data_IF_068969967976
#
_entry.id   IF_068969967976
#
_cell.length_a   1.000
_cell.length_b   1.000
_cell.length_c   1.000
_cell.angle_alpha   90.00
_cell.angle_beta   90.00
_cell.angle_gamma   90.00
#
_symmetry.space_group_name_H-M   'P 1'
#
loop_
_entity.id
_entity.type
_entity.pdbx_description
1 polymer ?
#
# COMPACT_ATOMS: atom_id res chain seq x y z
N UNK A 1 38.36 -61.02 -30.71
CA UNK A 1 37.54 -60.82 -31.86
C UNK A 1 35.65 -60.65 -31.54
N UNK A 2 35.29 -59.10 -32.10
CA UNK A 2 34.08 -58.73 -31.64
C UNK A 2 34.16 -58.32 -29.98
N UNK A 3 34.22 -56.94 -29.47
CA UNK A 3 33.67 -56.05 -29.81
C UNK A 3 31.65 -56.43 -29.48
N UNK A 4 31.46 -55.53 -28.24
CA UNK A 4 30.32 -54.86 -28.64
C UNK A 4 29.62 -54.55 -26.98
N UNK A 5 29.03 -53.28 -26.76
CA UNK A 5 28.48 -52.21 -25.66
C UNK A 5 27.33 -53.25 -24.59
N UNK A 6 27.15 -52.59 -23.67
CA UNK A 6 26.47 -51.10 -23.24
C UNK A 6 26.69 -50.80 -21.46
N UNK A 7 27.58 -49.39 -21.39
CA UNK A 7 26.90 -48.87 -20.48
C UNK A 7 26.03 -48.86 -19.96
N UNK A 8 25.47 -48.34 -18.67
CA UNK A 8 24.59 -47.71 -18.09
C UNK A 8 24.47 -47.67 -16.73
N UNK A 9 25.38 -46.21 -16.93
CA UNK A 9 25.32 -45.11 -16.00
C UNK A 9 24.07 -44.84 -15.43
N UNK A 10 23.69 -45.26 -13.80
CA UNK A 10 22.17 -44.48 -13.06
C UNK A 10 22.74 -43.08 -13.05
N UNK A 11 22.03 -42.26 -13.78
CA UNK A 11 21.70 -41.01 -13.07
C UNK A 11 20.29 -41.00 -12.38
N UNK A 12 20.00 -40.50 -11.52
CA UNK A 12 19.41 -40.13 -10.40
C UNK A 12 18.89 -38.79 -10.89
N UNK A 13 17.61 -38.87 -11.70
CA UNK A 13 17.05 -37.40 -11.84
C UNK A 13 16.63 -37.11 -10.42
N UNK A 14 17.44 -36.55 -9.88
CA UNK A 14 16.17 -35.58 -8.57
C UNK A 14 15.19 -34.46 -9.39
N UNK A 15 14.24 -35.55 -9.66
CA UNK A 15 12.46 -34.33 -9.52
C UNK A 15 12.41 -34.01 -8.54
N UNK A 16 13.02 -32.39 -8.71
CA UNK A 16 12.31 -31.06 -7.84
C UNK A 16 11.28 -31.37 -8.14
N UNK A 17 10.10 -31.71 -7.20
CA UNK A 17 8.40 -30.84 -7.03
C UNK A 17 8.77 -29.84 -6.92
N UNK A 18 8.35 -29.08 -8.39
CA UNK A 18 7.84 -27.60 -8.39
C UNK A 18 6.75 -28.05 -7.50
N UNK A 19 6.64 -27.24 -6.32
CA UNK A 19 5.12 -27.29 -5.57
C UNK A 19 4.51 -25.94 -6.82
N UNK A 20 3.16 -26.79 -7.39
CA UNK A 20 2.36 -26.39 -7.97
C UNK A 20 1.76 -25.26 -7.21
N UNK A 21 2.32 -23.55 -7.23
CA UNK A 21 1.51 -22.93 -6.58
C UNK A 21 -0.05 -22.16 -6.96
N UNK A 22 -0.87 -22.32 -5.89
CA UNK A 22 -1.87 -22.28 -6.02
C UNK A 22 -1.97 -20.20 -6.51
N UNK A 23 -1.97 -20.46 -7.63
CA UNK A 23 -2.09 -19.12 -8.83
C UNK A 23 -3.66 -18.41 -7.89
N UNK A 24 -3.10 -16.95 -7.39
CA UNK A 24 -3.75 -16.10 -7.15
C UNK A 24 -4.35 -16.20 -8.74
N UNK A 25 -5.89 -16.28 -8.90
CA UNK A 25 -6.57 -15.81 -9.86
C UNK A 25 -6.86 -14.22 -10.07
N UNK A 26 -6.86 -13.87 -11.80
CA UNK A 26 -6.95 -12.78 -11.33
C UNK A 26 -8.58 -12.74 -12.27
N UNK A 27 -8.93 -13.37 -11.51
CA UNK A 27 -11.26 -13.49 -11.86
C UNK A 27 -11.57 -12.27 -11.05
N UNK A 28 -11.56 -11.62 -10.01
CA UNK A 28 -11.85 -10.45 -9.43
C UNK A 28 -12.80 -9.65 -10.32
N UNK A 29 -14.08 -8.90 -10.46
CA UNK A 29 -14.33 -7.74 -11.28
C UNK A 29 -13.73 -6.23 -10.17
N UNK A 30 -12.66 -6.08 -11.20
CA UNK A 30 -12.45 -4.21 -10.46
C UNK A 30 -14.13 -3.51 -10.19
N UNK A 31 -14.97 -3.48 -10.59
CA UNK A 31 -16.23 -2.65 -11.00
C UNK A 31 -16.87 -3.47 -9.42
N UNK A 32 -16.40 -4.10 -8.26
CA UNK A 32 -17.16 -4.63 -7.52
C UNK A 32 -16.15 -3.07 -6.34
N UNK A 33 -15.12 -2.28 -6.63
CA UNK A 33 -14.56 -1.71 -6.03
C UNK A 33 -14.93 -0.43 -6.40
N UNK A 34 -15.47 0.82 -5.95
CA UNK A 34 -15.22 2.03 -6.74
C UNK A 34 -15.04 3.43 -5.90
N UNK A 35 -14.40 4.26 -6.37
CA UNK A 35 -13.76 5.69 -6.06
C UNK A 35 -14.98 6.60 -6.81
N UNK A 36 -15.81 6.81 -5.83
CA UNK A 36 -16.58 7.97 -6.14
C UNK A 36 -16.75 9.59 -6.25
N UNK A 37 -15.78 9.71 -5.25
CA UNK A 37 -15.39 11.30 -4.69
C UNK A 37 -14.02 10.81 -4.47
N UNK A 38 -13.38 12.52 -4.64
CA UNK A 38 -11.92 12.81 -4.20
C UNK A 38 -12.45 14.23 -4.09
N UNK A 39 -12.33 14.66 -2.41
CA UNK A 39 -12.71 15.94 -2.38
C UNK A 39 -11.90 17.04 -1.29
N UNK A 40 -11.38 18.25 -1.33
CA UNK A 40 -10.24 18.75 -0.39
C UNK A 40 -10.80 18.77 0.65
N UNK A 41 -9.80 18.60 1.67
CA UNK A 41 -10.04 18.55 3.04
C UNK A 41 -10.84 19.80 3.78
N UNK A 42 -10.19 21.49 3.12
CA UNK A 42 -11.06 22.61 3.34
C UNK A 42 -12.42 22.95 2.51
N UNK A 43 -12.50 22.22 1.26
CA UNK A 43 -13.60 22.11 0.42
C UNK A 43 -14.36 20.99 0.29
N UNK A 44 -15.08 20.48 1.86
CA UNK A 44 -15.39 18.87 1.44
C UNK A 44 -16.72 18.43 0.59
N UNK A 45 -17.34 20.20 -0.14
CA UNK A 45 -18.12 19.70 -0.66
C UNK A 45 -18.11 19.85 -2.33
N UNK A 46 -17.13 19.72 -2.68
CA UNK A 46 -16.84 19.81 -4.20
C UNK A 46 -15.86 18.42 -4.68
N UNK A 47 -16.43 17.55 -5.41
CA UNK A 47 -15.99 16.47 -5.82
C UNK A 47 -14.66 16.84 -6.99
N UNK A 48 -13.48 16.92 -7.02
CA UNK A 48 -12.50 17.09 -7.83
C UNK A 48 -12.36 16.01 -8.62
N UNK A 49 -12.98 14.76 -8.89
CA UNK A 49 -12.64 13.84 -10.20
C UNK A 49 -13.59 14.73 -11.66
N UNK A 50 -13.13 14.71 -12.18
CA UNK A 50 -13.65 15.24 -13.61
C UNK A 50 -14.90 14.75 -13.86
N UNK A 51 -16.23 15.52 -13.77
CA UNK A 51 -17.48 15.11 -14.03
C UNK A 51 -17.95 15.05 -15.30
N UNK A 52 -17.56 13.55 -16.06
CA UNK A 52 -17.92 13.20 -17.62
C UNK A 52 -19.68 12.89 -17.37
N UNK A 53 -20.58 13.39 -18.19
CA UNK A 53 -21.75 12.57 -18.45
C UNK A 53 -21.40 11.09 -18.33
N UNK A 54 -20.61 10.09 -18.07
CA UNK A 54 -20.13 9.18 -18.54
C UNK A 54 -19.67 8.44 -17.30
N UNK A 55 -18.86 9.33 -16.27
CA UNK A 55 -17.61 8.72 -15.71
C UNK A 55 -18.35 8.95 -14.08
N UNK A 56 -19.01 8.18 -13.47
CA UNK A 56 -18.97 8.21 -11.92
C UNK A 56 -18.42 8.26 -10.80
N UNK A 57 -17.39 7.75 -11.44
CA UNK A 57 -15.41 7.72 -10.77
C UNK A 57 -14.58 6.98 -10.84
N UNK A 58 -13.99 6.23 -10.45
CA UNK A 58 -12.92 5.01 -10.97
C UNK A 58 -13.45 3.87 -10.38
N UNK A 59 -13.34 2.86 -11.21
CA UNK A 59 -13.10 1.51 -10.58
C UNK A 59 -11.86 1.02 -9.94
N UNK A 60 -11.51 -0.22 -9.61
CA UNK A 60 -10.75 -0.22 -8.87
C UNK A 60 -9.39 -0.55 -10.15
N UNK A 61 -8.35 -0.41 -9.46
CA UNK A 61 -7.01 -0.47 -10.72
C UNK A 61 -6.98 -1.94 -11.01
N UNK A 62 -6.66 -2.70 -9.97
CA UNK A 62 -6.42 -4.05 -9.90
C UNK A 62 -7.22 -4.97 -9.04
N UNK A 63 -7.42 -6.36 -8.55
CA UNK A 63 -7.89 -7.01 -8.20
C UNK A 63 -7.47 -8.26 -8.22
N UNK A 64 -7.41 -9.04 -6.65
CA UNK A 64 -7.12 -10.92 -6.47
C UNK A 64 -8.19 -11.11 -5.94
N UNK A 65 -8.15 -12.74 -6.11
CA UNK A 65 -9.14 -13.14 -5.61
C UNK A 65 -8.60 -14.15 -4.77
N UNK A 66 -9.02 -14.40 -3.10
CA UNK A 66 -8.25 -15.75 -2.67
C UNK A 66 -9.29 -16.66 -1.79
N UNK A 67 -9.61 -17.72 -2.40
CA UNK A 67 -11.07 -18.85 -2.80
C UNK A 67 -10.26 -19.87 -1.29
N UNK A 68 -10.99 -19.98 -0.39
CA UNK A 68 -10.77 -20.58 0.63
C UNK A 68 -9.91 -20.30 1.68
N UNK A 69 -9.26 -19.02 1.72
CA UNK A 69 -8.23 -18.90 2.37
C UNK A 69 -8.75 -17.57 3.21
N UNK A 70 -8.11 -17.47 4.25
CA UNK A 70 -8.31 -16.07 5.41
C UNK A 70 -7.44 -14.92 4.75
N UNK A 71 -7.83 -13.74 5.20
CA UNK A 71 -6.96 -12.83 4.99
C UNK A 71 -6.55 -12.29 6.27
N UNK A 72 -5.76 -10.95 6.79
CA UNK A 72 -5.58 -10.68 8.06
C UNK A 72 -6.23 -10.46 9.16
N UNK A 73 -6.94 -11.79 9.51
CA UNK A 73 -7.82 -12.19 10.54
C UNK A 73 -7.26 -13.04 12.07
N UNK A 74 -7.90 -12.51 13.31
CA UNK A 74 -7.40 -13.17 14.39
C UNK A 74 -6.04 -12.88 14.04
N UNK A 75 -4.63 -12.36 14.10
CA UNK A 75 -3.74 -12.62 14.67
C UNK A 75 -3.05 -13.77 13.21
N UNK A 76 -3.66 -13.35 11.74
CA UNK A 76 -2.85 -14.49 11.19
C UNK A 76 -1.75 -14.20 9.99
N UNK A 77 -1.84 -12.79 10.35
CA UNK A 77 -0.09 -11.36 10.28
C UNK A 77 -0.65 -10.75 11.36
N UNK A 78 0.87 -10.31 12.49
CA UNK A 78 0.96 -9.83 12.72
C UNK A 78 1.85 -8.38 12.90
N UNK A 79 1.44 -7.38 11.65
CA UNK A 79 2.20 -6.41 11.42
C UNK A 79 2.91 -5.47 12.73
N UNK A 80 4.45 -5.74 12.59
CA UNK A 80 4.73 -5.14 13.96
C UNK A 80 6.10 -4.36 13.57
N UNK A 81 6.74 -3.33 12.67
CA UNK A 81 6.32 -2.56 13.44
C UNK A 81 4.60 -1.71 12.73
N UNK A 82 4.38 -2.62 11.93
CA UNK A 82 3.16 -2.01 10.82
C UNK A 82 3.65 -0.09 10.20
N UNK A 83 4.77 -0.26 9.51
CA UNK A 83 5.51 0.79 8.69
C UNK A 83 5.90 0.22 7.23
N UNK A 84 5.39 -0.74 6.86
CA UNK A 84 5.34 -1.34 5.63
C UNK A 84 6.71 -2.08 4.90
N UNK A 85 7.94 -2.45 5.67
CA UNK A 85 9.10 -3.17 5.56
C UNK A 85 8.44 -4.24 4.72
N UNK A 86 9.40 -4.83 4.17
CA UNK A 86 9.40 -6.50 3.93
C UNK A 86 9.10 -7.40 4.94
N UNK A 87 7.85 -8.16 4.89
CA UNK A 87 7.87 -9.30 5.69
C UNK A 87 6.74 -8.53 7.58
N UNK A 88 6.64 -7.40 7.38
CA UNK A 88 5.67 -6.50 8.19
C UNK A 88 3.95 -6.45 7.51
N UNK A 89 3.31 -7.70 7.74
CA UNK A 89 2.15 -7.66 7.75
C UNK A 89 1.96 -8.65 6.22
N UNK A 90 0.86 -9.03 6.13
CA UNK A 90 -0.02 -9.39 5.10
C UNK A 90 0.99 -9.31 3.62
N UNK A 91 0.72 -8.11 3.51
CA UNK A 91 0.97 -7.20 1.90
C UNK A 91 2.30 -7.15 1.82
N UNK A 92 2.85 -7.01 3.05
CA UNK A 92 4.74 -6.82 2.57
C UNK A 92 5.40 -8.15 2.53
N UNK A 93 4.20 -9.26 2.51
CA UNK A 93 5.16 -10.79 2.69
C UNK A 93 5.26 -11.52 4.12
N UNK A 94 4.70 -11.19 4.80
CA UNK A 94 4.57 -11.59 6.54
C UNK A 94 4.21 -13.71 6.35
N UNK A 95 4.44 -14.46 6.45
CA UNK A 95 4.41 -15.45 6.67
C UNK A 95 3.08 -15.87 7.17
N UNK A 96 2.31 -16.71 6.51
CA UNK A 96 0.69 -16.44 7.06
C UNK A 96 0.87 -17.35 7.39
N UNK A 97 0.04 -17.74 8.67
CA UNK A 97 0.15 -18.79 10.01
C UNK A 97 -1.13 -19.84 9.51
N UNK A 98 -2.38 -19.65 8.35
CA UNK A 98 -3.00 -21.00 8.13
C UNK A 98 -2.58 -21.58 6.91
N UNK A 99 -1.92 -21.14 5.99
CA UNK A 99 -0.78 -21.87 4.89
C UNK A 99 -0.41 -22.56 5.76
N UNK A 100 0.11 -24.29 5.34
CA UNK A 100 1.02 -25.24 5.85
C UNK A 100 2.42 -24.73 5.20
N UNK A 101 2.99 -24.56 6.14
CA UNK A 101 4.42 -23.98 6.33
C UNK A 101 4.79 -22.77 6.59
N UNK A 102 3.68 -22.00 6.50
CA UNK A 102 3.87 -20.60 7.31
C UNK A 102 4.50 -19.80 5.58
N UNK A 103 3.74 -20.30 4.66
CA UNK A 103 4.24 -19.64 3.50
C UNK A 103 3.46 -18.29 3.19
N UNK A 104 4.18 -16.98 2.60
CA UNK A 104 3.09 -15.62 2.42
C UNK A 104 2.31 -16.10 1.48
N UNK A 105 1.14 -15.08 1.54
CA UNK A 105 0.27 -14.98 0.47
C UNK A 105 0.12 -14.11 -0.62
N UNK A 106 1.54 -13.19 0.01
CA UNK A 106 1.76 -11.71 -0.75
C UNK A 106 3.41 -11.79 -0.81
N UNK A 107 3.55 -11.44 -1.82
CA UNK A 107 4.82 -11.13 -1.97
C UNK A 107 5.18 -9.30 -1.82
N UNK A 108 4.63 -9.25 -1.25
CA UNK A 108 4.21 -7.09 -1.61
C UNK A 108 4.47 -6.37 -2.90
N UNK A 109 4.53 -7.60 -4.23
CA UNK A 109 4.51 -6.96 -5.31
C UNK A 109 3.35 -7.01 -6.35
N UNK A 110 2.37 -7.37 -5.60
CA UNK A 110 1.06 -7.80 -6.43
C UNK A 110 0.21 -6.28 -7.14
N UNK A 111 0.53 -5.25 -6.59
CA UNK A 111 -0.05 -4.42 -7.03
C UNK A 111 1.08 -3.36 -7.39
N UNK A 112 2.43 -3.53 -7.17
CA UNK A 112 3.24 -2.15 -7.35
C UNK A 112 4.28 -3.30 -8.18
N UNK A 113 5.18 -2.29 -9.27
CA UNK A 113 5.93 -2.68 -9.65
C UNK A 113 7.49 -2.36 -8.76
N UNK A 114 8.13 -3.28 -9.76
CA UNK A 114 9.68 -3.19 -8.55
C UNK A 114 10.77 -2.26 -7.95
N UNK A 115 10.76 -0.83 -8.89
CA UNK A 115 11.21 0.50 -9.09
C UNK A 115 10.31 0.82 -7.78
N UNK A 116 9.22 0.58 -7.37
CA UNK A 116 8.50 1.22 -6.47
C UNK A 116 8.50 1.31 -4.82
N UNK A 117 9.43 -0.04 -4.96
CA UNK A 117 10.29 -0.36 -3.75
C UNK A 117 10.85 1.14 -2.74
N UNK A 118 10.81 0.69 -1.53
CA UNK A 118 11.70 1.58 -0.86
C UNK A 118 12.54 0.78 0.23
N UNK A 119 13.61 1.96 0.84
CA UNK A 119 14.49 1.45 1.67
C UNK A 119 13.94 2.34 2.83
N UNK A 120 12.92 1.84 3.72
CA UNK A 120 12.32 1.91 5.03
C UNK A 120 13.16 1.74 6.18
N UNK A 121 14.38 0.57 6.06
CA UNK A 121 15.18 0.17 6.92
C UNK A 121 16.64 1.17 6.56
N UNK A 122 16.63 1.61 6.05
CA UNK A 122 17.76 2.55 5.49
C UNK A 122 19.28 1.57 5.28
N UNK A 123 18.95 0.43 4.89
CA UNK A 123 20.16 -0.57 4.62
C UNK A 123 20.21 -0.27 3.19
N UNK A 124 20.23 0.55 2.34
CA UNK A 124 20.31 1.02 1.36
C UNK A 124 19.82 0.18 -0.20
N UNK A 125 19.16 -0.89 0.28
CA UNK A 125 18.29 -2.00 -1.09
C UNK A 125 16.82 -1.41 -0.57
N UNK A 126 15.95 -1.31 -1.89
CA UNK A 126 14.93 -0.66 -2.23
C UNK A 126 13.91 -2.20 -2.14
N UNK A 127 13.77 -2.98 -1.08
CA UNK A 127 13.44 -3.79 -0.67
C UNK A 127 11.59 -3.73 -0.22
N UNK A 128 11.47 -2.72 0.20
CA UNK A 128 9.79 -2.67 1.20
C UNK A 128 9.10 -2.68 -0.05
N UNK A 129 7.92 -3.28 0.55
CA UNK A 129 6.37 -2.94 -0.33
C UNK A 129 6.26 -1.37 0.11
N UNK A 130 6.39 -1.24 1.52
CA UNK A 130 5.64 -0.36 1.29
C UNK A 130 3.82 -0.10 2.52
N UNK A 131 3.49 -1.25 2.79
CA UNK A 131 2.05 -1.30 2.75
C UNK A 131 1.55 -0.83 4.37
N UNK A 132 0.96 -0.15 4.44
CA UNK A 132 0.46 -0.24 6.09
C UNK A 132 -0.77 -0.72 6.58
N UNK A 133 -1.03 -1.08 7.14
CA UNK A 133 -2.15 -1.55 7.38
C UNK A 133 -2.95 -0.54 8.62
N UNK A 134 -4.26 -0.10 8.11
CA UNK A 134 -4.81 1.15 8.79
C UNK A 134 -6.16 0.36 9.62
N UNK A 135 -7.03 -0.42 9.34
CA UNK A 135 -7.81 -0.51 9.93
C UNK A 135 -8.79 -2.22 9.38
N UNK A 136 -9.07 -2.88 10.37
CA UNK A 136 -10.27 -3.80 10.79
C UNK A 136 -11.66 -3.21 10.79
N UNK A 137 -12.38 -3.85 10.22
CA UNK A 137 -13.73 -3.66 10.10
C UNK A 137 -14.50 -4.91 10.23
N UNK A 138 -14.97 -5.21 11.35
CA UNK A 138 -16.17 -6.29 11.65
C UNK A 138 -17.39 -6.02 12.65
N UNK A 139 -18.93 -6.32 11.96
CA UNK A 139 -19.37 -5.95 12.01
C UNK A 139 -19.97 -4.66 12.73
N UNK A 140 -19.27 -3.68 11.50
CA UNK A 140 -19.53 -2.17 11.54
C UNK A 140 -18.93 -1.63 13.11
N UNK A 141 -18.06 -2.46 13.46
CA UNK A 141 -16.91 -1.66 14.49
C UNK A 141 -15.37 -1.92 13.74
N UNK A 142 -15.20 -0.90 14.11
CA UNK A 142 -13.60 -0.18 13.28
C UNK A 142 -12.69 -0.57 14.64
N UNK A 143 -11.57 -1.11 13.86
CA UNK A 143 -10.52 -1.24 15.06
C UNK A 143 -8.83 -0.54 14.36
N UNK A 144 -8.78 0.40 14.70
CA UNK A 144 -7.81 1.23 14.01
C UNK A 144 -6.25 0.22 14.42
N UNK A 145 -5.18 0.16 13.23
CA UNK A 145 -4.40 -0.19 14.13
C UNK A 145 -2.99 0.73 14.50
N UNK A 146 -1.54 0.36 14.90
CA UNK A 146 -0.88 1.15 15.08
C UNK A 146 0.01 1.52 14.01
N UNK A 147 0.94 2.30 13.90
CA UNK A 147 2.41 2.16 13.51
C UNK A 147 3.40 2.44 14.22
N UNK A 148 4.70 1.88 14.09
CA UNK A 148 5.79 2.67 14.77
C UNK A 148 6.00 1.59 16.32
N UNK A 149 6.86 2.07 16.78
CA UNK A 149 7.67 2.94 16.37
C UNK A 149 8.92 2.31 15.47
N UNK A 150 9.35 3.33 14.53
CA UNK A 150 10.56 2.53 13.60
C UNK A 150 11.39 2.20 14.85
N UNK A 151 12.27 0.92 14.24
CA UNK A 151 13.33 0.49 14.62
C UNK A 151 14.80 1.42 14.08
N UNK A 152 14.75 1.97 13.24
CA UNK A 152 15.50 2.51 12.47
C UNK A 152 16.01 4.44 12.30
N UNK A 153 14.53 4.90 13.17
CA UNK A 153 14.52 6.59 13.73
C UNK A 153 14.99 6.21 15.03
N UNK A 154 15.70 7.01 15.70
CA UNK A 154 15.62 7.11 16.91
C UNK A 154 13.94 7.92 17.87
N UNK A 155 13.18 6.97 17.20
CA UNK A 155 11.70 8.07 18.04
C UNK A 155 11.58 6.58 18.75
N UNK A 156 10.38 6.64 19.91
CA UNK A 156 10.00 5.78 20.43
C UNK A 156 8.52 5.61 20.57
N UNK A 157 8.20 6.44 19.38
CA UNK A 157 6.55 7.04 19.34
C UNK A 157 6.02 6.15 18.36
N UNK A 158 4.83 5.59 18.89
CA UNK A 158 3.98 4.65 18.04
C UNK A 158 2.45 5.21 17.65
N UNK A 159 2.20 5.54 16.51
CA UNK A 159 0.93 6.18 16.51
C UNK A 159 -0.06 5.54 16.17
N UNK A 160 -1.35 6.10 16.68
CA UNK A 160 -2.67 5.21 16.55
C UNK A 160 -3.24 5.42 15.22
N UNK A 161 -3.53 5.45 14.12
CA UNK A 161 -3.82 5.14 12.92
C UNK A 161 -5.22 5.91 13.33
N UNK A 162 -6.57 5.93 13.79
CA UNK A 162 -7.70 6.23 13.97
C UNK A 162 -7.38 7.68 14.89
N UNK A 163 -6.24 8.10 15.31
CA UNK A 163 -5.82 9.86 15.24
C UNK A 163 -5.38 10.60 14.02
N UNK A 164 -5.39 9.90 13.52
CA UNK A 164 -4.46 10.34 11.64
C UNK A 164 -5.99 10.36 10.69
N UNK A 165 -6.54 9.28 10.96
CA UNK A 165 -8.15 9.31 9.75
C UNK A 165 -9.33 8.45 10.45
N UNK A 166 -10.50 9.46 10.10
CA UNK A 166 -11.25 8.52 10.05
C UNK A 166 -12.04 8.20 9.26
N UNK A 167 -12.20 7.00 8.96
CA UNK A 167 -12.72 5.40 8.35
C UNK A 167 -14.14 5.24 8.76
N UNK A 168 -15.15 5.54 7.54
CA UNK A 168 -16.93 5.21 7.91
C UNK A 168 -17.20 3.81 6.43
N UNK A 169 -17.80 3.07 7.38
CA UNK A 169 -18.80 2.16 6.27
C UNK A 169 -20.47 1.96 6.59
N UNK A 170 -21.14 1.89 5.43
CA UNK A 170 -22.19 2.12 5.69
C UNK A 170 -22.91 0.60 5.67
N UNK A 171 -22.34 0.00 5.92
CA UNK A 171 -22.24 -1.47 6.54
C UNK A 171 -22.41 -2.54 7.27
N UNK A 172 -23.61 -3.42 7.91
CA UNK A 172 -23.18 -3.78 8.61
C UNK A 172 -23.30 -6.11 8.69
N UNK A 173 -22.45 -6.68 9.70
CA UNK A 173 -22.44 -7.89 8.94
C UNK A 173 -23.42 -8.59 8.53
N UNK A 174 -23.45 -8.86 7.15
CA UNK A 174 -24.61 -10.00 6.75
C UNK A 174 -25.04 -8.98 4.98
N UNK A 175 -24.33 -7.81 5.06
CA UNK A 175 -24.66 -6.70 3.73
C UNK A 175 -24.07 -7.11 2.70
N UNK A 176 -24.04 -6.82 1.40
CA UNK A 176 -23.70 -7.02 0.09
C UNK A 176 -22.34 -6.06 -0.39
N UNK A 177 -22.66 -5.42 0.23
CA UNK A 177 -22.92 -3.41 -0.39
C UNK A 177 -22.37 -2.75 0.63
N UNK A 178 -21.53 -1.75 0.27
CA UNK A 178 -21.17 -0.88 1.46
C UNK A 178 -20.91 0.46 0.23
N UNK A 179 -21.07 1.67 1.64
CA UNK A 179 -20.29 2.84 0.95
C UNK A 179 -19.58 3.10 1.93
N UNK A 180 -18.31 3.79 1.43
CA UNK A 180 -17.10 4.20 2.32
C UNK A 180 -17.08 5.48 2.07
N UNK A 181 -16.10 5.94 3.19
CA UNK A 181 -15.27 7.38 3.45
C UNK A 181 -14.05 7.03 4.13
N UNK A 182 -13.16 7.68 3.81
CA UNK A 182 -11.57 8.04 4.29
C UNK A 182 -11.45 9.36 4.53
N UNK A 183 -11.09 9.82 5.86
CA UNK A 183 -10.94 11.29 6.08
C UNK A 183 -9.85 11.82 7.03
N UNK A 184 -9.51 12.33 6.34
CA UNK A 184 -7.47 12.72 6.89
C UNK A 184 -8.36 13.60 8.19
N UNK A 185 -7.86 13.96 9.80
CA UNK A 185 -8.11 14.49 10.76
C UNK A 185 -7.40 15.75 10.43
N UNK A 186 -8.00 16.56 11.24
CA UNK A 186 -7.63 18.27 11.07
C UNK A 186 -6.03 17.76 11.63
N UNK A 187 -5.17 18.70 11.28
CA UNK A 187 -3.68 19.39 12.20
C UNK A 187 -3.05 18.01 12.06
N UNK A 188 -2.91 16.69 11.32
CA UNK A 188 -2.29 15.68 11.21
C UNK A 188 -0.98 16.24 10.51
N UNK A 189 -0.78 16.78 9.48
CA UNK A 189 0.31 17.17 8.16
C UNK A 189 1.81 16.85 9.12
N UNK A 190 1.60 17.56 10.55
CA UNK A 190 2.72 17.92 11.36
C UNK A 190 3.66 16.29 11.73
N UNK A 191 2.28 15.62 12.21
CA UNK A 191 2.70 14.17 12.94
C UNK A 191 2.76 12.56 11.52
N UNK A 192 2.03 13.23 10.60
CA UNK A 192 2.11 12.06 9.46
C UNK A 192 3.38 12.35 8.46
N UNK A 193 3.99 13.90 8.35
CA UNK A 193 5.20 13.89 7.88
C UNK A 193 6.75 13.95 8.98
N UNK A 194 6.12 13.60 9.98
CA UNK A 194 7.29 12.83 10.62
C UNK A 194 7.21 11.44 10.44
N UNK A 195 6.83 10.81 10.08
CA UNK A 195 6.09 9.30 10.34
C UNK A 195 6.50 8.95 8.86
N UNK A 196 6.17 9.34 8.03
CA UNK A 196 5.62 8.59 7.04
C UNK A 196 5.69 10.01 5.55
N UNK A 197 6.59 11.14 6.07
CA UNK A 197 6.52 12.32 4.63
C UNK A 197 5.09 12.90 4.42
N UNK A 198 4.93 14.10 3.61
CA UNK A 198 3.83 14.53 3.64
C UNK A 198 2.55 14.69 2.53
N UNK A 199 2.88 13.37 2.18
CA UNK A 199 2.20 12.52 0.92
C UNK A 199 0.80 12.32 1.66
N UNK A 200 -0.29 12.38 0.21
CA UNK A 200 -1.33 10.58 0.69
C UNK A 200 -0.84 9.99 0.13
N UNK A 201 -1.34 8.50 0.55
CA UNK A 201 -0.91 7.16 -0.12
C UNK A 201 -0.96 6.90 -1.60
N UNK A 202 0.15 6.51 -2.27
CA UNK A 202 0.04 6.03 -3.79
C UNK A 202 -1.10 5.88 -3.85
N UNK A 203 -1.42 3.92 -2.97
CA UNK A 203 -2.07 3.22 -2.98
C UNK A 203 -3.14 3.06 -1.67
N UNK A 204 -4.38 3.05 -1.95
CA UNK A 204 -5.51 2.41 -0.76
C UNK A 204 -6.34 0.87 -1.17
N UNK A 205 -5.49 0.12 -0.65
CA UNK A 205 -6.27 -0.96 -0.88
C UNK A 205 -7.28 -1.90 0.38
N UNK A 206 -8.40 -2.22 -0.13
CA UNK A 206 -9.31 -3.04 0.55
C UNK A 206 -9.32 -4.46 0.44
N UNK A 207 -9.43 -5.58 1.48
CA UNK A 207 -9.41 -6.14 1.69
C UNK A 207 -11.13 -7.06 1.72
N UNK A 208 -11.59 -7.68 1.59
CA UNK A 208 -13.07 -7.91 1.73
C UNK A 208 -13.32 -9.42 1.85
N UNK A 209 -13.66 -9.59 2.95
CA UNK A 209 -13.82 -11.41 3.25
C UNK A 209 -15.14 -11.95 3.40
N UNK A 210 -15.53 -12.35 3.08
CA UNK A 210 -17.08 -12.85 2.89
C UNK A 210 -16.91 -14.45 3.80
N UNK A 211 -18.14 -14.21 4.03
CA UNK A 211 -18.64 -15.70 5.24
C UNK A 211 -18.07 -17.25 4.64
N UNK A 212 -17.54 -17.98 5.38
CA UNK A 212 -17.32 -19.02 5.40
C UNK A 212 -18.02 -20.31 5.15
N UNK A 213 -17.77 -20.86 4.09
CA UNK A 213 -18.16 -22.71 4.25
C UNK A 213 -16.94 -22.98 3.49
N UNK A 214 -16.72 -24.46 4.02
CA UNK A 214 -15.67 -25.39 4.34
C UNK A 214 -14.84 -25.67 2.69
N UNK A 215 -15.79 -24.95 1.63
CA UNK A 215 -15.33 -25.14 0.23
C UNK A 215 -15.82 -23.65 -0.87
N UNK A 216 -16.03 -22.74 -0.33
CA UNK A 216 -16.60 -21.66 -1.13
C UNK A 216 -16.48 -20.66 -0.32
N UNK A 217 -16.04 -20.36 1.01
CA UNK A 217 -15.53 -18.81 1.18
C UNK A 217 -14.07 -18.33 0.44
N UNK A 218 -13.86 -16.97 0.79
CA UNK A 218 -12.67 -16.38 0.66
C UNK A 218 -12.78 -14.57 0.62
N UNK A 219 -11.55 -14.15 0.43
CA UNK A 219 -11.32 -12.76 0.19
C UNK A 219 -11.12 -12.51 -0.94
N UNK A 220 -11.41 -11.00 -1.62
CA UNK A 220 -11.13 -10.34 -2.79
C UNK A 220 -10.06 -8.71 -1.97
N UNK A 221 -9.35 -8.11 -2.91
CA UNK A 221 -8.65 -7.53 -2.73
C UNK A 221 -8.34 -6.45 -3.96
N UNK A 222 -8.93 -5.51 -3.50
CA UNK A 222 -9.18 -4.35 -4.63
C UNK A 222 -8.20 -3.15 -4.32
N UNK A 223 -7.15 -2.92 -5.47
CA UNK A 223 -6.61 -1.68 -5.19
C UNK A 223 -6.39 -0.61 -5.90
N UNK A 224 -6.50 0.87 -5.21
CA UNK A 224 -6.92 1.85 -6.24
C UNK A 224 -5.40 2.55 -6.03
N UNK A 225 -4.89 2.43 -7.04
CA UNK A 225 -3.46 3.36 -7.78
C UNK A 225 -3.79 4.57 -7.98
N UNK A 226 -3.26 5.51 -7.38
CA UNK A 226 -3.77 7.56 -6.91
C UNK A 226 -2.31 7.56 -8.32
N UNK A 227 -1.08 7.18 -8.43
CA UNK A 227 -0.57 7.61 -9.26
C UNK A 227 -1.59 7.75 -10.79
N UNK A 228 -2.00 6.34 -11.16
CA UNK A 228 -2.69 6.28 -12.67
C UNK A 228 -4.05 7.10 -12.62
N UNK A 229 -4.94 6.76 -11.51
CA UNK A 229 -6.14 7.67 -11.22
C UNK A 229 -6.28 9.30 -11.43
N UNK A 230 -4.75 10.04 -10.60
CA UNK A 230 -4.53 11.65 -10.74
C UNK A 230 -3.71 11.66 -12.31
N UNK A 231 -3.18 10.99 -12.93
CA UNK A 231 -2.38 10.78 -14.11
C UNK A 231 -3.41 10.99 -15.22
N UNK A 232 -4.41 10.26 -14.98
CA UNK A 232 -5.43 10.46 -16.05
C UNK A 232 -6.57 11.10 -15.80
N UNK A 233 -6.89 11.86 -14.54
CA UNK A 233 -7.67 13.27 -14.31
C UNK A 233 -7.02 14.35 -14.97
N UNK A 234 -5.75 14.41 -15.03
CA UNK A 234 -4.57 15.39 -15.46
C UNK A 234 -4.45 15.24 -16.79
N UNK A 235 -4.95 14.32 -16.94
CA UNK A 235 -5.18 13.74 -19.03
C UNK A 235 -5.93 14.29 -19.26
N UNK A 236 -7.23 14.48 -18.86
CA UNK A 236 -8.63 14.38 -19.36
C UNK A 236 -9.09 15.77 -18.72
N UNK A 237 -8.15 16.51 -17.93
CA UNK A 237 -8.56 17.75 -17.32
C UNK A 237 -6.83 18.52 -16.34
N UNK A 238 -6.65 19.06 -17.73
CA UNK A 238 -5.32 19.29 -17.74
C UNK A 238 -5.00 20.66 -16.62
N UNK A 239 -6.07 20.81 -15.69
CA UNK A 239 -6.30 22.11 -14.57
C UNK A 239 -6.98 21.28 -13.19
N UNK A 240 -6.51 20.27 -13.58
CA UNK A 240 -6.83 19.25 -11.90
C UNK A 240 -6.06 19.78 -11.11
N UNK A 241 -6.58 19.76 -9.60
CA UNK A 241 -5.93 19.79 -8.73
C UNK A 241 -4.98 19.22 -7.93
N UNK A 242 -5.33 17.54 -8.90
CA UNK A 242 -5.30 15.92 -7.87
C UNK A 242 -3.33 16.08 -8.26
N UNK A 243 -2.99 15.90 -6.84
CA UNK A 243 -1.80 15.47 -6.49
C UNK A 243 -1.55 14.77 -5.53
N UNK A 244 -0.63 13.79 -5.39
CA UNK A 244 -0.08 13.29 -4.11
C UNK A 244 0.55 14.01 -2.86
N UNK A 245 0.68 15.02 -3.30
CA UNK A 245 1.08 16.15 -2.21
C UNK A 245 0.15 16.30 -1.39
N UNK A 246 -1.58 16.72 -1.95
CA UNK A 246 -2.40 16.98 -0.76
C UNK A 246 -2.88 15.65 -0.15
N UNK A 247 -3.91 16.03 1.22
CA UNK A 247 -4.64 15.33 1.58
C UNK A 247 -5.77 15.29 1.18
N UNK A 248 -6.47 14.46 0.78
CA UNK A 248 -7.98 14.38 0.53
C UNK A 248 -9.17 14.04 1.18
N UNK A 249 -10.46 14.11 1.31
CA UNK A 249 -11.21 13.12 1.32
C UNK A 249 -11.88 11.96 0.26
N UNK A 250 -11.56 10.96 0.60
CA UNK A 250 -12.05 10.06 -0.42
C UNK A 250 -13.66 9.19 0.04
N UNK A 251 -14.29 9.15 -1.16
CA UNK A 251 -15.14 7.98 -0.75
C UNK A 251 -15.76 7.05 -1.95
N UNK A 252 -16.41 6.12 -1.51
CA UNK A 252 -16.44 4.96 -2.71
C UNK A 252 -17.42 4.14 -2.15
N UNK A 253 -17.60 3.08 -3.25
CA UNK A 253 -18.35 1.90 -2.84
C UNK A 253 -17.94 0.52 -2.90
N UNK A 254 -18.35 -0.45 -2.38
CA UNK A 254 -17.96 -1.63 -2.59
C UNK A 254 -18.67 -2.78 -2.18
N UNK A 255 -18.53 -3.97 -3.09
CA UNK A 255 -19.44 -5.22 -2.99
C UNK A 255 -18.98 -6.84 -3.00
N UNK A 256 -19.72 -7.19 -2.78
CA UNK A 256 -19.32 -8.88 -2.77
C UNK A 256 -19.38 -9.64 -3.71
N UNK A 257 -20.00 -9.00 -4.86
CA UNK A 257 -20.18 -9.44 -6.05
C UNK A 257 -19.39 -10.82 -6.78
N UNK A 258 -18.10 -11.01 -6.25
CA UNK A 258 -17.37 -11.88 -6.74
C UNK A 258 -17.18 -13.35 -5.88
N UNK A 259 -18.38 -12.80 -4.56
CA UNK A 259 -18.67 -13.91 -3.67
C UNK A 259 -19.95 -14.22 -4.04
N UNK A 260 -20.33 -15.61 -5.35
CA UNK A 260 -21.69 -15.63 -5.27
C UNK A 260 -22.08 -17.35 -4.28
N UNK A 261 -23.12 -17.42 -3.60
CA UNK A 261 -23.75 -18.61 -3.17
C UNK A 261 -23.76 -19.54 -4.49
N UNK A 262 -24.40 -20.81 -4.42
CA UNK A 262 -25.53 -21.98 -5.38
C UNK A 262 -26.31 -21.49 -5.62
N UNK A 263 -26.51 -20.48 -5.61
CA UNK A 263 -27.74 -19.89 -6.38
C UNK A 263 -27.40 -18.45 -7.09
N UNK A 264 -26.29 -18.32 -7.03
CA UNK A 264 -25.40 -17.12 -7.72
C UNK A 264 -26.04 -15.85 -7.16
N UNK A 265 -26.19 -15.78 -6.11
CA UNK A 265 -27.05 -14.42 -5.14
C UNK A 265 -25.11 -14.55 -4.25
N UNK A 266 -25.07 -12.60 -4.35
CA UNK A 266 -23.67 -12.40 -3.67
C UNK A 266 -23.68 -12.48 -2.08
N UNK A 267 -22.74 -12.83 -1.41
CA UNK A 267 -22.78 -13.74 -0.27
C UNK A 267 -22.14 -12.43 0.60
N UNK A 268 -22.66 -12.44 1.85
CA UNK A 268 -22.41 -11.38 2.97
C UNK A 268 -21.50 -11.43 3.59
N UNK A 269 -20.76 -10.00 3.61
CA UNK A 269 -19.18 -9.80 3.90
C UNK A 269 -19.15 -10.10 5.55
N UNK A 270 -17.40 -11.01 5.78
CA UNK A 270 -17.51 -11.18 7.06
C UNK A 270 -17.17 -9.99 7.58
N UNK A 271 -15.88 -9.19 7.00
CA UNK A 271 -15.02 -8.41 7.42
C UNK A 271 -14.53 -7.62 6.39
N UNK A 272 -13.99 -6.31 6.92
CA UNK A 272 -13.06 -5.72 5.85
C UNK A 272 -12.06 -5.26 6.34
N UNK A 273 -10.60 -5.29 5.64
CA UNK A 273 -9.16 -4.49 6.31
C UNK A 273 -8.81 -3.65 4.73
N UNK A 274 -8.39 -2.67 5.66
CA UNK A 274 -7.55 -1.78 4.70
C UNK A 274 -6.46 -1.06 4.98
N UNK A 275 -5.42 -0.96 4.01
CA UNK A 275 -4.32 -0.61 4.07
C UNK A 275 -3.93 0.19 3.18
N UNK A 276 -3.00 1.21 3.10
CA UNK A 276 -2.54 2.26 2.04
C UNK A 276 -1.15 1.94 2.37
N UNK A 277 -0.73 2.37 0.48
CA UNK A 277 1.09 2.35 0.56
C UNK A 277 1.11 3.65 0.60
N UNK A 278 2.57 4.21 1.42
CA UNK A 278 3.64 5.44 1.46
C UNK A 278 3.89 5.41 0.23
N UNK A 279 3.79 6.58 -0.75
CA UNK A 279 4.53 6.48 -1.68
C UNK A 279 5.90 6.52 -1.80
N UNK A 280 6.65 6.16 -2.80
CA UNK A 280 7.57 6.54 -2.48
C UNK A 280 8.40 8.08 -2.83
N UNK A 281 8.93 8.59 -1.71
CA UNK A 281 9.65 9.48 -1.94
C UNK A 281 9.99 9.98 -2.92
N UNK A 282 10.04 10.80 -3.65
CA UNK A 282 10.82 11.65 -5.47
C UNK A 282 11.77 12.43 -4.39
N UNK A 283 12.34 12.57 -3.50
CA UNK A 283 13.14 12.92 -2.49
C UNK A 283 14.11 12.10 -2.61
N UNK A 284 15.04 11.76 -3.46
CA UNK A 284 16.55 11.83 -3.12
C UNK A 284 16.72 13.05 -2.38
N UNK A 285 17.18 13.30 -1.03
CA UNK A 285 17.60 14.10 -0.66
C UNK A 285 18.91 14.27 -1.11
N UNK A 286 19.38 15.00 -2.18
CA UNK A 286 20.74 15.81 -2.11
C UNK A 286 20.85 16.67 -0.91
N UNK A 287 21.69 15.64 -0.13
CA UNK A 287 21.90 17.00 1.15
C UNK A 287 22.89 18.12 0.28
N UNK A 288 22.66 19.24 -0.48
CA UNK A 288 23.19 20.41 -0.65
C UNK A 288 24.38 20.55 0.36
N UNK A 289 25.35 19.70 0.12
CA UNK A 289 27.03 19.85 1.06
C UNK A 289 26.73 21.16 1.86
N UNK A 290 26.99 21.29 3.29
CA UNK A 290 26.55 22.69 3.37
C UNK A 290 27.31 23.80 3.08
N UNK A 291 26.59 25.16 3.04
CA UNK A 291 27.61 26.27 2.80
C UNK A 291 28.40 26.33 3.01
N UNK A 292 29.37 25.45 3.63
CA UNK A 292 30.90 25.67 4.78
C UNK A 292 32.04 25.47 3.64
N UNK A 293 31.68 24.92 1.99
CA UNK A 293 32.86 25.13 1.25
C UNK A 293 32.59 26.52 0.67
N UNK A 294 31.18 27.10 0.53
CA UNK A 294 31.53 28.38 0.16
C UNK A 294 31.60 29.25 1.14
N UNK A 295 31.78 29.05 2.16
CA UNK A 295 32.31 29.91 3.40
C UNK A 295 33.48 29.72 3.63
N UNK A 296 34.23 28.60 3.57
CA UNK A 296 35.75 28.30 3.55
C UNK A 296 36.29 28.96 1.90
N UNK A 297 35.68 29.40 0.96
CA UNK A 297 36.07 29.84 0.16
C UNK A 297 36.19 31.19 0.36
N UNK A 298 35.04 32.29 0.98
CA UNK A 298 34.99 33.47 0.96
C UNK A 298 35.58 33.77 2.41
N UNK A 299 36.03 32.78 3.23
CA UNK A 299 36.76 33.03 4.45
C UNK A 299 38.30 33.58 3.38
N UNK A 300 38.93 32.40 2.92
CA UNK A 300 39.69 32.17 2.21
C UNK A 300 40.56 33.47 1.06
N UNK A 301 39.23 33.92 0.58
CA UNK A 301 38.82 35.73 -0.13
C UNK A 301 39.33 36.22 0.70
N UNK A 302 38.43 36.68 1.73
CA UNK A 302 38.60 37.69 2.54
C UNK A 302 40.19 37.83 3.42
N UNK A 303 40.91 36.61 3.64
CA UNK A 303 42.68 36.46 4.19
C UNK A 303 43.27 36.89 2.80
N UNK A 304 42.92 36.62 1.63
CA UNK A 304 44.27 36.67 0.44
C UNK A 304 43.97 38.33 0.20
N UNK A 305 42.66 39.11 0.17
CA UNK A 305 42.87 40.57 0.15
C UNK A 305 43.48 41.32 1.56
N UNK A 306 43.41 40.64 2.42
CA UNK A 306 43.81 41.36 4.05
C UNK A 306 45.60 41.59 3.52
N UNK A 307 46.01 40.59 2.94
CA UNK A 307 47.42 40.23 2.66
C UNK A 307 47.79 41.27 1.50
N UNK A 308 47.22 41.72 0.41
CA UNK A 308 47.43 42.82 -0.30
C UNK A 308 47.37 44.02 0.24
N UNK A 309 46.16 44.19 0.77
CA UNK A 309 45.85 45.85 1.94
C UNK A 309 46.83 46.46 2.83
N UNK A 310 47.78 45.15 3.39
CA UNK A 310 48.74 45.80 4.22
C UNK A 310 50.29 45.86 3.67
N UNK A 311 50.58 45.79 2.30
CA UNK A 311 51.53 46.42 1.69
C UNK A 311 51.61 47.27 1.03
N UNK A 312 51.32 48.66 1.88
CA UNK A 312 51.05 50.31 1.42
C UNK A 312 51.93 50.62 2.78
N UNK A 313 53.12 50.32 3.50
CA UNK A 313 54.06 51.18 4.13
C UNK A 313 55.39 50.90 4.14
#
# INVERSE_FOLDING_TARGET
MKMSSTLKLVFGLSMLLLASFTRAELTCSTTNAALLGVADVVDPGTNLLASGPINPGYYANSCLIFEGENDDAGGLSEPHPNIGQLYDGLLNGEAFQNVNGGSPLFTGLEFIDPNQLQDLDGDGNFTDPGWIHLANINDGNISYSNAGPSPYIATSEQINIGDLINITFSCNAGDTFCSWTLTPLPGIVDKVQTLLGGATFDHLLFSVKTGAGPSTGGFAVYDFDFNQIFANELTNNPLSPLTLDNPYLLSGTISTGDFVNGENNPRAYSHINVWARDPQSSVTILISEPKSLTLLVLALGLLSVRRFAGKKH
#
